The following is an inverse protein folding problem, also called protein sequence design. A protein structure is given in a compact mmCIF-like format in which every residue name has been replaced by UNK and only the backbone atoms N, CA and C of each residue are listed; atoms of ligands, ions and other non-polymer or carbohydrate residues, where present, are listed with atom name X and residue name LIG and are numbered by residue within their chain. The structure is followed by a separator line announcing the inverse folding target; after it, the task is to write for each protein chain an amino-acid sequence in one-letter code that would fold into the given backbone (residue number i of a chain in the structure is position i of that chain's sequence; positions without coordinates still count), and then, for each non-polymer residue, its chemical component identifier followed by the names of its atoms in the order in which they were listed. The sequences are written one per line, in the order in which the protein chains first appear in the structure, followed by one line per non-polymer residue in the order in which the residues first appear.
data_IF_798625941312
#
_entry.id   IF_798625941312
#
_cell.length_a   1.000
_cell.length_b   1.000
_cell.length_c   1.000
_cell.angle_alpha   90.00
_cell.angle_beta   90.00
_cell.angle_gamma   90.00
#
_symmetry.space_group_name_H-M   'P 1'
#
loop_
_entity.id
_entity.type
_entity.pdbx_description
1 polymer ?
#
# COMPACT_ATOMS: atom_id res chain seq x y z
N UNK A 1 -19.75 5.70 18.12
CA UNK A 1 -17.90 5.42 17.56
C UNK A 1 -18.81 3.62 17.58
N UNK A 2 -18.21 3.50 16.15
CA UNK A 2 -18.72 2.11 15.81
C UNK A 2 -17.39 1.61 16.21
N UNK A 3 -18.13 0.00 16.73
CA UNK A 3 -17.22 -0.80 17.78
C UNK A 3 -16.19 -1.47 16.51
N UNK A 4 -15.49 -0.63 15.83
CA UNK A 4 -14.81 -1.23 14.82
C UNK A 4 -13.14 -1.54 15.01
N UNK A 5 -12.34 -2.44 15.13
CA UNK A 5 -10.55 -2.07 15.09
C UNK A 5 -10.10 -2.97 13.82
N UNK A 6 -9.13 -2.63 14.04
CA UNK A 6 -8.28 -3.27 12.87
C UNK A 6 -6.78 -3.82 13.74
N UNK A 7 -5.93 -4.58 14.03
CA UNK A 7 -5.01 -5.70 14.29
C UNK A 7 -3.62 -5.49 13.31
N UNK A 8 -3.31 -5.28 12.61
CA UNK A 8 -1.73 -5.68 12.43
C UNK A 8 -0.70 -6.61 12.99
N UNK A 9 0.39 -7.03 11.88
CA UNK A 9 0.96 -8.46 12.02
C UNK A 9 0.74 -9.66 13.06
N UNK A 10 -0.76 -9.98 12.50
CA UNK A 10 -1.04 -10.73 13.42
C UNK A 10 -0.53 -12.54 12.07
N UNK A 11 -1.36 -13.36 13.51
CA UNK A 11 -1.01 -14.42 12.63
C UNK A 11 -2.40 -15.21 12.78
N UNK A 12 -2.07 -16.16 11.44
CA UNK A 12 -3.58 -17.27 12.38
C UNK A 12 -3.64 -17.90 13.53
N UNK A 13 -2.97 -17.80 14.04
CA UNK A 13 -3.26 -18.47 15.72
C UNK A 13 -3.68 -17.27 16.31
N UNK A 14 -3.14 -15.62 16.56
CA UNK A 14 -3.85 -15.09 16.99
C UNK A 14 -5.47 -14.94 16.53
N UNK A 15 -5.44 -14.94 15.40
CA UNK A 15 -7.02 -15.13 15.03
C UNK A 15 -7.91 -15.88 15.56
N UNK A 16 -7.43 -17.49 15.51
CA UNK A 16 -8.24 -18.47 15.91
C UNK A 16 -8.56 -18.62 17.57
N UNK A 17 -7.54 -17.66 18.36
CA UNK A 17 -7.42 -17.65 20.39
C UNK A 17 -8.91 -16.23 19.93
N UNK A 18 -8.40 -14.84 19.04
CA UNK A 18 -8.99 -13.84 19.88
C UNK A 18 -10.86 -14.50 19.86
N UNK A 19 -11.29 -15.47 18.80
CA UNK A 19 -13.19 -15.24 19.05
C UNK A 19 -13.55 -14.38 19.02
N UNK A 20 -13.81 -13.62 18.50
CA UNK A 20 -14.66 -12.12 18.49
C UNK A 20 -15.50 -12.43 17.08
N UNK A 21 -16.90 -12.35 17.64
CA UNK A 21 -18.04 -12.48 16.33
C UNK A 21 -17.82 -10.98 15.42
N UNK A 22 -17.74 -11.84 14.02
CA UNK A 22 -17.44 -10.27 13.10
C UNK A 22 -15.90 -10.32 12.76
N UNK A 23 -14.87 -10.92 13.14
CA UNK A 23 -13.43 -10.24 12.83
C UNK A 23 -13.02 -11.32 11.56
N UNK A 24 -12.28 -10.48 10.37
CA UNK A 24 -12.00 -11.48 9.25
C UNK A 24 -10.29 -10.94 9.11
N UNK A 25 -9.79 -12.65 9.34
CA UNK A 25 -8.79 -12.39 9.14
C UNK A 25 -8.27 -12.19 7.86
N UNK A 26 -6.60 -11.27 7.17
CA UNK A 26 -6.51 -11.09 5.74
C UNK A 26 -5.30 -11.87 6.07
N UNK A 27 -5.30 -13.19 5.45
CA UNK A 27 -3.74 -13.69 5.19
C UNK A 27 -2.77 -13.22 4.97
N UNK A 28 -2.86 -12.32 3.39
CA UNK A 28 -1.64 -12.34 2.57
C UNK A 28 -0.89 -10.90 3.53
N UNK A 29 -1.74 -10.01 4.13
CA UNK A 29 -1.42 -9.17 4.90
C UNK A 29 -1.25 -9.45 6.48
N UNK A 30 -1.56 -10.92 7.01
CA UNK A 30 -1.63 -10.61 8.04
C UNK A 30 -2.16 -9.58 9.35
N UNK A 31 -3.24 -8.81 8.37
CA UNK A 31 -4.55 -7.95 9.50
C UNK A 31 -5.67 -9.43 9.72
N UNK A 32 -6.13 -8.31 11.11
CA UNK A 32 -7.88 -8.54 11.35
C UNK A 32 -8.52 -7.43 11.39
N UNK A 33 -9.59 -7.63 11.04
CA UNK A 33 -10.52 -6.40 11.06
C UNK A 33 -11.86 -6.75 11.66
N UNK A 34 -12.28 -6.00 12.52
CA UNK A 34 -13.60 -6.24 12.95
C UNK A 34 -14.34 -4.87 12.46
N UNK A 35 -15.67 -4.70 12.06
CA UNK A 35 -16.48 -3.68 11.16
C UNK A 35 -15.85 -2.97 10.23
N UNK A 36 -15.93 -1.68 10.32
CA UNK A 36 -14.90 -0.95 9.36
C UNK A 36 -16.25 -0.62 8.56
N UNK A 37 -15.95 0.78 7.58
CA UNK A 37 -17.13 1.53 6.66
C UNK A 37 -17.59 0.67 6.02
N UNK A 38 -19.06 0.50 5.46
CA UNK A 38 -19.96 0.03 4.44
C UNK A 38 -19.80 0.30 3.17
N UNK A 39 -20.05 1.71 3.35
CA UNK A 39 -19.87 2.60 1.59
C UNK A 39 -18.43 2.84 1.18
N UNK A 40 -18.19 2.40 0.28
CA UNK A 40 -16.79 3.12 0.18
C UNK A 40 -16.71 4.25 -1.17
N UNK A 41 -15.71 5.10 -0.83
CA UNK A 41 -15.87 6.27 -1.60
C UNK A 41 -14.80 6.26 -2.46
N UNK A 42 -14.49 7.13 -3.38
CA UNK A 42 -13.31 7.82 -3.85
C UNK A 42 -12.45 6.48 -4.64
N UNK A 43 -11.41 6.67 -5.10
CA UNK A 43 -10.61 5.53 -5.47
C UNK A 43 -9.17 5.22 -4.96
N UNK A 44 -8.42 4.40 -4.19
CA UNK A 44 -7.36 4.74 -4.05
C UNK A 44 -6.40 3.30 -5.06
N UNK A 45 -5.27 3.48 -5.60
CA UNK A 45 -4.87 2.53 -6.56
C UNK A 45 -3.45 2.42 -5.44
N UNK A 46 -3.13 1.19 -5.23
CA UNK A 46 -2.05 0.34 -4.93
C UNK A 46 -1.31 -0.78 -6.12
N UNK A 47 0.08 -0.23 -6.07
CA UNK A 47 0.91 -0.96 -7.42
C UNK A 47 2.03 -1.91 -6.05
N UNK A 48 2.82 -2.43 -6.35
CA UNK A 48 3.55 -3.40 -6.22
C UNK A 48 4.82 -3.56 -7.10
N UNK A 49 5.96 -3.11 -6.94
CA UNK A 49 7.31 -3.73 -7.65
C UNK A 49 7.23 -5.32 -8.09
N UNK A 50 7.33 -5.91 -7.40
CA UNK A 50 7.08 -7.21 -7.31
C UNK A 50 6.11 -7.86 -5.94
N UNK A 51 6.17 -9.42 -6.37
CA UNK A 51 5.01 -10.40 -5.53
C UNK A 51 5.58 -10.10 -3.88
N UNK A 52 6.93 -10.10 -3.73
CA UNK A 52 7.28 -9.65 -2.38
C UNK A 52 6.52 -8.79 -1.56
N UNK A 53 6.36 -7.52 -2.41
CA UNK A 53 6.02 -6.32 -1.92
C UNK A 53 3.74 -6.32 -1.29
N UNK A 54 3.43 -7.73 -1.62
CA UNK A 54 2.30 -7.87 -1.60
C UNK A 54 1.54 -7.38 -0.20
N UNK A 55 2.68 -8.44 0.32
CA UNK A 55 1.69 -8.24 2.17
C UNK A 55 1.68 -6.78 2.91
N UNK A 56 2.82 -6.15 2.51
CA UNK A 56 2.94 -4.52 2.76
C UNK A 56 1.49 -4.10 1.58
N UNK A 57 1.76 -3.83 0.44
CA UNK A 57 0.51 -3.46 -0.29
C UNK A 57 -1.10 -3.79 0.06
N UNK A 58 -1.14 -5.38 0.91
CA UNK A 58 -2.01 -5.68 0.90
C UNK A 58 -2.81 -5.06 2.86
N UNK A 59 -1.94 -4.96 3.29
CA UNK A 59 -2.10 -4.23 4.52
C UNK A 59 -2.40 -2.90 4.83
N UNK A 60 -1.99 -1.66 3.09
CA UNK A 60 -2.44 -0.33 2.94
C UNK A 60 -3.74 -0.68 2.28
N UNK A 61 -4.06 -2.17 1.57
CA UNK A 61 -5.15 -1.80 1.11
C UNK A 61 -6.44 -2.44 1.77
N UNK A 62 -6.40 -3.17 2.46
CA UNK A 62 -7.26 -3.52 3.83
C UNK A 62 -7.53 -2.19 4.89
N UNK A 63 -6.84 -1.49 5.07
CA UNK A 63 -6.55 -0.27 5.98
C UNK A 63 -7.20 0.57 5.59
N UNK A 64 -7.13 1.61 3.88
CA UNK A 64 -7.51 2.42 3.09
C UNK A 64 -9.30 1.93 2.89
N UNK A 65 -9.35 0.68 2.88
CA UNK A 65 -10.51 -0.40 2.64
C UNK A 65 -11.47 0.11 3.84
N UNK A 66 -10.61 -0.27 4.92
CA UNK A 66 -11.43 -0.60 6.61
C UNK A 66 -12.34 0.99 6.57
N UNK A 67 -11.34 1.92 6.50
CA UNK A 67 -11.61 3.19 6.74
C UNK A 67 -12.31 3.98 5.78
N UNK A 68 -13.04 3.53 4.77
CA UNK A 68 -14.42 3.40 3.44
C UNK A 68 -13.70 4.19 2.16
N UNK A 69 -12.21 4.17 2.03
CA UNK A 69 -11.93 4.39 0.68
C UNK A 69 -12.10 2.86 -0.41
N UNK A 70 -12.92 3.08 -1.31
CA UNK A 70 -12.51 2.46 -2.94
C UNK A 70 -10.90 2.25 -3.13
N UNK A 71 -10.66 1.07 -3.00
CA UNK A 71 -9.62 0.21 -3.29
C UNK A 71 -9.68 -0.46 -4.14
N UNK A 72 -8.37 0.10 -5.23
CA UNK A 72 -7.47 -1.35 -6.36
C UNK A 72 -6.27 -1.37 -6.11
N UNK A 73 -5.99 -2.85 -6.39
CA UNK A 73 -4.89 -3.45 -6.28
C UNK A 73 -4.59 -3.55 -7.18
N UNK A 74 -2.93 -3.80 -7.79
CA UNK A 74 -2.22 -3.95 -8.67
C UNK A 74 -0.85 -4.22 -8.75
N UNK A 75 -0.49 -5.87 -8.91
CA UNK A 75 -0.04 -6.46 -8.50
C UNK A 75 1.44 -6.75 -9.46
N UNK A 76 3.15 -7.01 -8.99
CA UNK A 76 4.19 -6.67 -9.97
C UNK A 76 3.60 -6.05 -11.26
N UNK A 77 4.10 -4.72 -11.49
CA UNK A 77 4.40 -3.52 -12.36
C UNK A 77 5.32 -3.03 -12.37
N UNK A 78 6.77 -3.61 -11.35
CA UNK A 78 8.10 -3.47 -11.28
C UNK A 78 8.68 -3.00 -12.41
N UNK A 79 10.15 -2.58 -11.82
CA UNK A 79 10.88 -1.61 -13.52
C UNK A 79 10.91 -1.95 -14.32
N UNK A 80 11.51 -3.48 -14.13
CA UNK A 80 12.17 -4.60 -15.26
C UNK A 80 11.31 -4.74 -16.07
N UNK A 81 9.67 -4.33 -16.21
CA UNK A 81 8.80 -4.91 -16.87
C UNK A 81 7.78 -3.60 -16.70
N UNK A 82 8.11 -2.45 -17.32
CA UNK A 82 7.43 -1.26 -17.26
C UNK A 82 6.00 -1.24 -18.22
N UNK A 83 5.88 -2.04 -19.09
CA UNK A 83 4.95 -2.01 -20.70
C UNK A 83 3.48 -2.80 -19.35
N UNK A 84 3.74 -3.96 -17.95
CA UNK A 84 2.67 -4.09 -17.27
C UNK A 84 2.26 -2.68 -16.57
N UNK A 85 3.27 -1.59 -16.08
CA UNK A 85 2.81 -0.33 -15.62
C UNK A 85 1.65 0.84 -16.73
N UNK A 86 2.48 0.58 -17.63
CA UNK A 86 1.69 1.02 -18.63
C UNK A 86 0.67 0.73 -19.32
N UNK A 87 -0.07 -0.59 -19.13
CA UNK A 87 -1.09 -1.39 -19.32
C UNK A 87 -2.21 -0.57 -17.90
N UNK A 88 -1.75 -0.31 -16.79
CA UNK A 88 -2.52 0.26 -16.64
C UNK A 88 -3.00 1.72 -16.29
N UNK A 89 -2.98 2.63 -17.25
CA UNK A 89 -2.79 4.17 -17.53
C UNK A 89 -4.60 4.51 -16.67
N UNK A 90 -5.58 3.63 -17.13
CA UNK A 90 -7.16 4.59 -16.73
C UNK A 90 -6.64 4.27 -15.50
N UNK A 91 -6.01 3.34 -14.84
CA UNK A 91 -6.24 3.35 -13.50
C UNK A 91 -5.86 4.74 -12.65
N UNK A 92 -4.41 4.55 -13.23
CA UNK A 92 -3.70 5.58 -12.51
C UNK A 92 -4.28 7.28 -12.92
N UNK A 93 -5.07 7.62 -14.05
CA UNK A 93 -6.17 8.64 -13.85
C UNK A 93 -7.31 8.74 -12.86
N UNK A 94 -7.18 7.64 -13.10
CA UNK A 94 -8.83 7.33 -11.99
C UNK A 94 -8.60 7.41 -10.62
N UNK A 95 -7.23 7.50 -10.28
CA UNK A 95 -7.33 6.84 -8.98
C UNK A 95 -7.17 8.88 -8.18
N UNK A 96 -7.69 8.75 -6.89
CA UNK A 96 -7.07 10.33 -6.32
C UNK A 96 -5.99 10.26 -5.42
N UNK A 97 -5.74 8.85 -5.20
CA UNK A 97 -4.27 8.91 -4.24
C UNK A 97 -3.62 7.35 -4.77
N UNK A 98 -2.63 7.59 -4.90
CA UNK A 98 -1.46 6.03 -5.32
C UNK A 98 -0.97 5.75 -4.28
N UNK A 99 -0.91 4.63 -3.64
CA UNK A 99 0.14 3.61 -2.85
C UNK A 99 1.22 3.19 -4.22
N UNK A 100 2.63 2.96 -3.70
CA UNK A 100 3.41 2.55 -4.15
C UNK A 100 4.31 1.76 -3.35
N UNK A 101 4.32 0.70 -3.25
CA UNK A 101 5.15 -0.32 -2.84
C UNK A 101 6.44 -1.34 -3.02
N UNK A 102 7.87 -0.78 -3.07
CA UNK A 102 8.62 -1.05 -3.48
C UNK A 102 9.79 -1.62 -2.41
N UNK A 103 10.54 -2.60 -2.60
CA UNK A 103 11.50 -2.80 -2.28
C UNK A 103 12.95 -2.71 -3.20
N UNK A 104 14.00 -3.64 -3.02
CA UNK A 104 14.99 -3.20 -3.57
C UNK A 104 16.15 -2.00 -4.08
N UNK A 105 15.87 -1.24 -5.24
CA UNK A 105 15.96 -0.46 -5.33
C UNK A 105 15.34 0.75 -5.05
N UNK A 106 13.59 0.57 -4.84
CA UNK A 106 12.93 2.13 -4.50
C UNK A 106 12.62 2.64 -5.51
N UNK A 107 12.97 2.60 -7.03
CA UNK A 107 12.35 3.69 -8.09
C UNK A 107 11.38 3.11 -8.44
N UNK A 108 10.37 2.53 -8.48
CA UNK A 108 8.55 2.39 -9.15
C UNK A 108 8.15 3.38 -8.67
N UNK A 109 8.29 4.20 -7.15
CA UNK A 109 7.29 5.35 -7.09
C UNK A 109 7.74 6.78 -7.77
N UNK A 110 9.47 6.68 -8.39
CA UNK A 110 9.69 7.49 -9.18
C UNK A 110 9.58 7.92 -10.69
N UNK A 111 9.28 6.80 -11.36
CA UNK A 111 8.39 6.25 -12.02
C UNK A 111 7.21 6.27 -12.34
N UNK A 112 6.34 6.20 -11.40
CA UNK A 112 4.87 5.89 -11.18
C UNK A 112 4.32 7.73 -11.44
N UNK A 113 5.14 8.66 -10.65
CA UNK A 113 4.89 9.96 -10.68
C UNK A 113 5.65 10.90 -12.07
N UNK A 114 6.59 10.43 -12.84
CA UNK A 114 6.67 10.55 -13.92
C UNK A 114 5.55 9.98 -14.99
N UNK A 115 4.01 9.28 -14.95
CA UNK A 115 3.42 9.14 -15.33
C UNK A 115 1.92 9.63 -14.88
N UNK A 116 2.01 10.38 -13.95
CA UNK A 116 0.51 10.73 -13.27
C UNK A 116 0.47 12.35 -12.52
N UNK A 117 -0.56 12.98 -12.28
CA UNK A 117 -0.51 14.12 -12.16
C UNK A 117 -0.83 13.94 -10.14
N UNK A 118 -0.94 12.47 -9.83
CA UNK A 118 -1.83 12.43 -8.53
C UNK A 118 -0.82 12.17 -7.37
N UNK A 119 -0.92 12.35 -6.24
CA UNK A 119 -0.44 12.56 -5.22
C UNK A 119 -0.29 11.05 -4.71
N UNK A 120 1.05 10.82 -4.55
CA UNK A 120 1.78 9.13 -4.43
C UNK A 120 2.18 9.12 -2.65
N UNK A 121 2.08 8.45 -2.06
CA UNK A 121 2.57 7.32 -1.30
C UNK A 121 3.53 6.34 -1.76
N UNK A 122 4.86 6.38 -1.50
CA UNK A 122 5.64 5.60 -1.13
C UNK A 122 6.13 4.94 -0.36
N UNK A 123 6.05 3.94 -0.33
CA UNK A 123 6.11 2.61 1.09
C UNK A 123 7.22 2.00 0.95
N UNK A 124 8.50 2.08 1.22
CA UNK A 124 9.51 1.21 0.88
C UNK A 124 9.37 -0.11 1.84
N UNK A 125 9.71 -1.34 1.41
CA UNK A 125 9.66 -2.21 1.99
C UNK A 125 10.94 -2.90 2.35
N UNK A 126 11.33 -3.88 3.50
CA UNK A 126 12.12 -4.50 3.90
C UNK A 126 12.86 -5.58 2.89
N UNK A 127 11.96 -5.76 1.71
CA UNK A 127 11.84 -7.49 0.56
C UNK A 127 12.98 -7.00 -0.01
N UNK A 128 14.11 -8.14 -0.47
CA UNK A 128 15.69 -7.64 -0.89
C UNK A 128 16.68 -8.76 -0.55
N UNK A 129 17.21 -8.41 -0.98
CA UNK A 129 19.24 -8.73 -1.17
C UNK A 129 20.06 -8.26 -1.45
N UNK A 130 21.62 -8.19 -0.91
CA UNK A 130 22.67 -7.49 -0.70
C UNK A 130 22.64 -6.30 -0.29
N UNK A 131 22.09 -5.22 -1.47
CA UNK A 131 22.83 -3.85 -0.41
C UNK A 131 21.40 -3.43 -0.47
N UNK A 132 20.20 -3.55 -0.21
CA UNK A 132 18.69 -3.11 0.02
C UNK A 132 19.28 -2.98 1.08
N UNK A 133 19.52 -3.48 2.28
CA UNK A 133 20.08 -3.26 3.49
C UNK A 133 18.78 -3.41 4.44
N UNK A 134 17.85 -4.22 4.46
CA UNK A 134 16.82 -4.42 4.77
C UNK A 134 15.53 -3.18 4.60
N UNK A 135 15.72 -2.64 3.22
CA UNK A 135 14.54 -1.46 3.04
C UNK A 135 15.46 -0.06 3.20
N UNK A 136 16.68 0.05 3.29
CA UNK A 136 17.20 1.76 3.72
C UNK A 136 17.58 1.69 2.75
N UNK A 137 17.84 1.15 1.87
CA UNK A 137 18.10 1.67 0.28
C UNK A 137 16.97 2.43 -0.60
N UNK A 138 16.13 1.48 -0.02
CA UNK A 138 14.90 1.54 -0.59
C UNK A 138 13.82 2.92 -0.15
N UNK A 139 14.58 2.99 1.09
CA UNK A 139 13.91 4.23 1.89
C UNK A 139 14.64 5.49 1.03
N UNK A 140 15.80 5.44 1.03
CA UNK A 140 16.68 6.52 0.81
C UNK A 140 16.91 6.99 -0.47
N UNK A 141 16.41 5.89 -1.48
CA UNK A 141 16.17 6.12 -2.62
C UNK A 141 14.94 7.19 -3.00
N UNK A 142 13.80 6.45 -2.53
CA UNK A 142 12.41 7.51 -2.49
C UNK A 142 12.51 8.77 -1.24
N UNK A 143 13.05 9.16 -0.47
CA UNK A 143 13.34 10.35 -0.11
C UNK A 143 14.13 11.06 -0.95
N UNK A 144 15.17 11.07 -1.49
CA UNK A 144 16.37 11.15 -2.36
C UNK A 144 15.19 11.49 -3.84
N UNK A 145 13.97 11.00 -3.91
CA UNK A 145 13.35 11.26 -5.68
C UNK A 145 13.10 12.73 -5.72
N UNK A 146 12.88 13.40 -6.44
CA UNK A 146 12.80 14.86 -7.49
C UNK A 146 11.65 14.87 -8.03
N UNK A 147 10.82 14.15 -7.63
CA UNK A 147 9.09 14.03 -8.25
C UNK A 147 8.30 14.77 -7.57
N UNK A 148 8.04 15.50 -7.65
CA UNK A 148 6.83 16.34 -6.78
C UNK A 148 5.53 15.47 -6.36
N UNK A 149 5.20 15.57 -5.55
CA UNK A 149 3.89 14.66 -4.64
C UNK A 149 3.87 13.44 -4.16
N UNK A 150 5.35 13.07 -3.88
CA UNK A 150 5.21 12.19 -3.09
C UNK A 150 5.76 12.21 -1.60
N UNK A 151 5.23 11.35 -0.82
CA UNK A 151 5.14 11.26 0.62
C UNK A 151 5.38 10.02 0.67
N UNK A 152 6.60 10.23 2.09
CA UNK A 152 7.56 8.64 2.25
C UNK A 152 7.02 7.84 3.27
N UNK A 153 6.63 6.69 3.57
CA UNK A 153 6.28 5.91 4.73
C UNK A 153 7.51 5.23 5.20
N UNK A 154 7.31 5.04 6.42
CA UNK A 154 8.54 4.04 7.16
C UNK A 154 8.87 3.06 6.27
N UNK A 155 9.26 1.90 6.61
CA UNK A 155 10.18 0.72 6.07
C UNK A 155 8.60 -0.33 6.50
N UNK A 156 7.83 -1.22 5.66
CA UNK A 156 6.80 -1.99 5.81
C UNK A 156 5.64 -1.38 6.05
N UNK A 157 5.60 0.20 6.11
CA UNK A 157 4.29 0.44 7.13
C UNK A 157 3.04 0.69 5.83
N UNK A 158 2.40 -0.90 5.41
CA UNK A 158 1.26 -0.39 4.97
C UNK A 158 0.17 -0.21 5.25
N UNK A 159 0.02 0.24 6.80
CA UNK A 159 -0.90 0.75 7.72
C UNK A 159 -0.99 2.20 7.47
N UNK A 160 0.26 2.78 7.85
CA UNK A 160 0.62 4.44 7.61
C UNK A 160 -0.25 4.95 6.27
N UNK A 161 0.60 3.88 5.44
CA UNK A 161 0.14 4.23 4.06
C UNK A 161 -1.41 4.54 3.40
N UNK A 162 -2.12 3.11 4.04
CA UNK A 162 -3.74 3.05 3.74
C UNK A 162 -4.46 4.24 4.75
N UNK A 163 -3.98 4.99 6.03
CA UNK A 163 -4.29 5.46 6.83
C UNK A 163 -4.56 7.42 5.92
N UNK A 164 -2.77 7.34 5.92
CA UNK A 164 -2.87 8.45 4.84
C UNK A 164 -3.42 8.72 3.57
N UNK A 165 -3.62 7.62 2.69
CA UNK A 165 -4.47 7.28 1.51
C UNK A 165 -5.81 7.77 1.89
N UNK A 166 -6.80 6.91 2.84
CA UNK A 166 -8.10 7.38 2.91
C UNK A 166 -8.38 8.72 3.17
N UNK A 167 -7.26 9.82 4.33
CA UNK A 167 -7.53 10.85 4.37
C UNK A 167 -7.49 11.91 2.86
N UNK A 168 -6.30 12.00 2.20
CA UNK A 168 -6.59 12.30 0.92
C UNK A 168 -7.32 12.29 -0.19
N UNK A 169 -7.71 10.52 0.13
CA UNK A 169 -8.82 10.56 -0.93
C UNK A 169 -10.33 11.30 -0.45
N UNK A 170 -10.74 11.48 0.88
CA UNK A 170 -11.65 12.02 1.01
C UNK A 170 -11.81 13.93 1.16
N UNK A 171 -10.47 14.58 1.07
CA UNK A 171 -10.32 15.67 0.36
C UNK A 171 -11.25 16.00 -0.86
#
# INVERSE_FOLDING_TARGET
RSGGFLITKATKKIYAALKIKGAKFHPASGMISVGGEKKKNGNVLVFTAGTSDISVAEEAAVTASFLGSKVETVYDVGVAGLHRLLNNKKSLHSARVIIVVAGMEGALPSVVGGLTDKPIIAVPTSVGYGTSLGGLTALFAMLNSCVPGIAVMNIDNGFGAGCLAHKINML
#
